data_IF_737318747549
#
_entry.id   IF_737318747549
#
_cell.length_a   1.000
_cell.length_b   1.000
_cell.length_c   1.000
_cell.angle_alpha   90.00
_cell.angle_beta   90.00
_cell.angle_gamma   90.00
#
_symmetry.space_group_name_H-M   'P 1'
#
loop_
_entity.id
_entity.type
_entity.pdbx_description
1 polymer ?
#
# COMPACT_ATOMS: atom_id res chain seq x y z
N UNK A 1 4.87 13.16 12.17
CA UNK A 1 3.46 13.71 10.85
C UNK A 1 2.71 11.87 11.39
N UNK A 2 1.43 11.50 10.86
CA UNK A 2 0.79 10.92 10.71
C UNK A 2 0.66 10.05 9.43
N UNK A 3 1.45 9.17 8.80
CA UNK A 3 1.52 9.12 6.91
C UNK A 3 1.27 8.04 7.05
N UNK A 4 0.41 7.85 5.59
CA UNK A 4 -0.26 6.23 5.33
C UNK A 4 0.25 6.23 3.91
N UNK A 5 1.00 5.15 3.92
CA UNK A 5 1.65 4.06 3.09
C UNK A 5 0.49 3.28 2.14
N UNK A 6 0.24 3.34 0.94
CA UNK A 6 -0.40 2.43 0.09
C UNK A 6 0.73 1.91 -0.58
N UNK A 7 0.45 0.22 -0.43
CA UNK A 7 1.08 -0.61 -1.40
C UNK A 7 0.59 -1.96 -1.55
N UNK A 8 0.53 -2.62 -2.64
CA UNK A 8 -0.06 -3.84 -3.07
C UNK A 8 0.69 -5.02 -2.13
N UNK A 9 1.62 -4.84 -1.70
CA UNK A 9 2.48 -5.74 -1.18
C UNK A 9 3.94 -4.90 0.03
N UNK A 10 3.90 -6.12 0.77
CA UNK A 10 4.28 -5.80 1.93
C UNK A 10 5.07 -6.82 2.94
N UNK A 11 5.57 -6.13 3.74
CA UNK A 11 6.53 -7.95 4.61
C UNK A 11 5.26 -8.16 5.51
N UNK A 12 5.32 -9.96 5.83
CA UNK A 12 5.98 -10.55 5.24
C UNK A 12 6.04 -11.30 4.39
N UNK A 13 5.77 -10.77 2.95
CA UNK A 13 6.09 -11.34 1.78
C UNK A 13 7.60 -11.41 1.42
N UNK A 14 8.41 -11.73 0.98
CA UNK A 14 9.80 -11.74 1.03
C UNK A 14 10.21 -11.34 -0.47
N UNK A 15 9.38 -11.39 -1.41
CA UNK A 15 9.82 -10.38 -2.76
C UNK A 15 9.23 -9.75 -3.34
N UNK A 16 10.07 -8.88 -4.11
CA UNK A 16 9.24 -7.82 -4.98
C UNK A 16 9.76 -6.68 -4.96
N UNK A 17 10.71 -6.05 -5.97
CA UNK A 17 11.27 -4.64 -5.67
C UNK A 17 9.87 -3.34 -4.67
N UNK A 18 8.81 -3.12 -4.96
CA UNK A 18 7.80 -2.56 -4.35
C UNK A 18 8.08 -3.30 -2.94
N UNK A 19 7.95 -4.48 -2.30
CA UNK A 19 8.00 -4.63 -0.99
C UNK A 19 8.90 -4.85 -0.41
N UNK A 20 9.98 -4.28 -0.66
CA UNK A 20 11.27 -3.72 0.08
C UNK A 20 11.82 -2.54 -0.25
N UNK A 21 11.46 -1.75 -1.03
CA UNK A 21 11.47 -0.34 -1.57
C UNK A 21 10.43 -0.09 -0.13
N UNK A 22 9.12 0.05 -0.44
CA UNK A 22 8.40 0.58 0.49
C UNK A 22 8.61 0.01 1.81
N UNK A 23 9.25 -0.92 2.44
CA UNK A 23 9.46 -1.51 3.49
C UNK A 23 11.06 -0.42 4.04
N UNK A 24 11.84 -0.76 3.23
CA UNK A 24 12.90 0.37 3.93
C UNK A 24 12.68 2.11 4.10
N UNK A 25 11.87 2.51 2.96
CA UNK A 25 10.87 3.72 3.07
C UNK A 25 10.21 3.93 4.83
N UNK A 26 8.97 2.76 4.65
CA UNK A 26 8.20 3.15 5.99
C UNK A 26 9.61 2.68 7.00
N UNK A 27 10.24 2.43 7.42
CA UNK A 27 11.16 2.08 8.80
C UNK A 27 12.52 3.40 8.64
N UNK A 28 12.79 4.06 7.18
CA UNK A 28 13.66 5.17 7.55
C UNK A 28 12.40 6.65 8.16
N UNK A 29 11.18 6.35 7.88
CA UNK A 29 9.82 7.35 8.35
C UNK A 29 9.77 7.10 9.89
N UNK A 30 9.66 5.95 10.28
CA UNK A 30 9.94 5.61 11.60
C UNK A 30 10.67 5.88 12.49
N UNK A 31 11.98 5.89 12.22
CA UNK A 31 13.33 6.30 12.24
C UNK A 31 13.26 7.76 12.32
N UNK A 32 12.65 8.31 11.79
CA UNK A 32 12.75 10.14 11.39
C UNK A 32 11.54 10.36 12.51
N UNK A 33 10.93 9.14 13.20
CA UNK A 33 9.88 9.67 14.49
C UNK A 33 8.51 10.10 14.22
N UNK A 34 8.39 9.22 12.97
CA UNK A 34 6.66 9.88 12.63
C UNK A 34 5.98 8.60 12.70
N UNK A 35 4.89 8.85 12.74
CA UNK A 35 4.13 7.52 12.88
C UNK A 35 3.29 7.14 11.62
N UNK A 36 3.72 5.99 11.15
CA UNK A 36 3.96 4.92 9.59
C UNK A 36 2.65 3.89 9.98
N UNK A 37 1.70 4.26 9.17
CA UNK A 37 0.68 3.09 8.72
C UNK A 37 1.20 2.78 7.11
N UNK A 38 0.47 1.06 7.33
CA UNK A 38 0.94 0.38 5.68
C UNK A 38 -0.73 0.16 5.39
N UNK A 39 -1.06 0.02 4.44
CA UNK A 39 -2.38 -0.24 4.27
C UNK A 39 -1.96 -1.14 2.95
N UNK A 40 -1.95 -2.67 3.17
CA UNK A 40 -1.78 -3.63 2.17
C UNK A 40 -2.26 -4.73 2.13
N UNK A 41 -2.10 -5.86 1.38
CA UNK A 41 -3.03 -6.66 0.55
C UNK A 41 -2.98 -7.87 1.50
N UNK A 42 -3.40 -9.04 1.50
CA UNK A 42 -3.07 -10.34 2.18
C UNK A 42 -2.22 -11.26 1.41
N UNK A 43 -1.87 -10.53 -0.26
CA UNK A 43 -1.33 -11.83 -0.80
C UNK A 43 0.39 -12.40 -0.43
N UNK A 44 0.86 -13.79 -0.53
CA UNK A 44 1.97 -13.85 0.36
C UNK A 44 3.05 -14.59 -1.18
N UNK A 45 2.21 -15.21 -2.04
CA UNK A 45 2.47 -15.63 -3.28
C UNK A 45 1.49 -16.42 -4.05
N UNK A 46 1.89 -16.51 -5.24
CA UNK A 46 0.89 -16.94 -6.49
C UNK A 46 -0.19 -17.95 -5.60
N UNK A 47 0.13 -18.70 -4.54
CA UNK A 47 -0.81 -20.13 -4.30
C UNK A 47 -1.46 -19.99 -3.29
N UNK A 48 -0.65 -18.79 -1.90
CA UNK A 48 -0.61 -18.98 -0.42
C UNK A 48 -1.02 -17.00 -0.68
N UNK A 49 -1.91 -17.51 0.87
CA UNK A 49 -2.26 -15.73 1.68
C UNK A 49 -1.55 -15.79 3.20
N UNK A 50 -1.17 -14.57 3.43
CA UNK A 50 -0.96 -14.12 4.97
C UNK A 50 -2.15 -15.33 5.59
N UNK A 51 -1.72 -15.66 6.43
CA UNK A 51 -2.96 -16.28 7.30
C UNK A 51 -3.29 -15.38 8.55
N UNK A 52 -2.42 -15.14 9.39
CA UNK A 52 -2.91 -13.83 10.27
C UNK A 52 -2.75 -12.32 10.00
N UNK A 53 -4.13 -12.13 9.58
CA UNK A 53 -4.23 -10.67 9.28
C UNK A 53 -5.13 -9.74 9.80
N UNK A 54 -6.06 -10.42 10.34
CA UNK A 54 -6.11 -9.96 12.20
C UNK A 54 -5.52 -8.78 12.61
N UNK A 55 -6.52 -7.91 12.84
CA UNK A 55 -6.16 -6.61 13.10
C UNK A 55 -5.29 -5.69 12.60
N UNK A 56 -3.86 -4.82 13.41
CA UNK A 56 -3.61 -4.03 12.96
C UNK A 56 -1.69 -5.08 13.57
N UNK A 57 -0.81 -5.27 12.71
CA UNK A 57 0.33 -5.29 13.32
C UNK A 57 1.19 -4.51 13.45
N UNK A 58 2.14 -4.63 14.47
CA UNK A 58 3.20 -4.06 14.35
C UNK A 58 4.58 -4.61 13.79
N UNK A 59 5.28 -4.36 12.94
CA UNK A 59 6.48 -4.41 12.02
C UNK A 59 7.25 -3.24 12.19
N UNK A 60 8.76 -3.28 12.95
CA UNK A 60 9.78 -2.07 13.02
C UNK A 60 9.30 -1.10 13.57
N UNK A 61 8.16 -0.80 14.44
CA UNK A 61 7.51 0.13 14.56
C UNK A 61 6.29 0.64 13.17
N UNK A 62 6.17 0.21 12.55
CA UNK A 62 5.18 0.04 11.48
C UNK A 62 3.98 -0.59 11.50
N UNK A 63 3.19 0.31 11.67
CA UNK A 63 1.60 -0.11 11.36
C UNK A 63 0.92 -0.67 10.64
N UNK A 64 1.04 -1.96 10.47
CA UNK A 64 0.94 -2.64 9.24
C UNK A 64 -0.66 -3.48 9.24
N UNK A 65 -1.68 -3.08 7.94
CA UNK A 65 -3.06 -3.76 8.20
C UNK A 65 -3.44 -3.82 6.72
N UNK A 66 -3.41 -5.27 7.17
CA UNK A 66 -3.92 -6.30 5.53
C UNK A 66 -5.25 -6.32 5.73
N UNK A 67 -5.59 -5.91 4.35
CA UNK A 67 -6.85 -6.62 3.88
C UNK A 67 -6.95 -7.57 2.69
N UNK A 68 -7.95 -8.70 2.85
CA UNK A 68 -8.25 -9.54 1.88
C UNK A 68 -8.76 -9.34 0.57
N UNK A 69 -7.75 -9.76 0.02
CA UNK A 69 -7.91 -9.73 -1.66
C UNK A 69 -9.41 -10.74 -1.79
N UNK A 70 -10.16 -10.21 -2.96
CA UNK A 70 -11.05 -11.16 -2.73
C UNK A 70 -10.73 -12.41 -3.45
N UNK A 71 -9.84 -12.42 -4.86
CA UNK A 71 -9.10 -13.58 -5.22
C UNK A 71 -7.88 -13.71 -5.14
N UNK A 72 -6.96 -14.68 -4.67
CA UNK A 72 -5.65 -14.94 -4.53
C UNK A 72 -5.29 -14.66 -6.15
N UNK A 73 -5.52 -15.68 -6.75
CA UNK A 73 -5.79 -15.44 -8.63
C UNK A 73 -5.35 -14.20 -9.20
N UNK A 74 -6.43 -13.53 -9.21
CA UNK A 74 -6.17 -11.92 -9.50
C UNK A 74 -5.13 -11.36 -8.91
N UNK A 75 -4.90 -11.58 -7.35
CA UNK A 75 -4.06 -10.90 -7.09
C UNK A 75 -2.80 -11.12 -7.20
N UNK A 76 -2.28 -12.66 -7.68
CA UNK A 76 -0.96 -13.30 -8.37
C UNK A 76 -1.29 -12.60 -9.69
N UNK A 77 -2.11 -11.98 -10.16
CA UNK A 77 -2.29 -11.65 -11.52
C UNK A 77 -1.89 -9.78 -11.74
N UNK A 78 -1.25 -9.65 -10.43
CA UNK A 78 -1.16 -8.17 -10.24
C UNK A 78 -2.56 -7.06 -10.37
N UNK A 79 -3.48 -8.01 -9.92
CA UNK A 79 -4.87 -7.14 -9.91
C UNK A 79 -5.70 -7.74 -8.60
N UNK A 80 -4.65 -6.48 -7.57
CA UNK A 80 -5.15 -6.50 -5.93
C UNK A 80 -6.50 -5.87 -5.79
N UNK A 81 -7.59 -6.84 -5.08
CA UNK A 81 -9.22 -6.23 -4.57
C UNK A 81 -9.38 -5.69 -3.45
N UNK A 82 -8.40 -5.44 -2.16
CA UNK A 82 -8.89 -5.74 -1.11
C UNK A 82 -10.06 -5.47 -0.69
N UNK A 83 -10.62 -6.32 0.16
CA UNK A 83 -12.17 -6.71 0.91
C UNK A 83 -11.98 -5.58 1.56
N UNK A 84 -13.09 -4.75 2.05
CA UNK A 84 -13.13 -3.37 3.58
C UNK A 84 -11.55 -2.46 3.32
N UNK A 85 -11.22 -2.45 2.60
CA UNK A 85 -10.23 -1.61 2.06
C UNK A 85 -10.56 -0.24 2.04
N UNK A 86 -11.95 -0.02 0.95
CA UNK A 86 -12.66 0.94 0.80
C UNK A 86 -13.44 1.86 1.77
N UNK A 87 -13.48 0.92 2.82
CA UNK A 87 -14.72 1.24 3.82
C UNK A 87 -14.00 1.78 5.50
N UNK A 88 -12.29 1.71 5.56
CA UNK A 88 -11.54 1.91 5.88
C UNK A 88 -10.86 3.26 5.51
N UNK A 89 -10.50 3.19 4.11
CA UNK A 89 -10.35 4.67 4.05
C UNK A 89 -11.21 5.56 4.15
N UNK A 90 -12.25 5.63 3.36
CA UNK A 90 -13.69 6.27 3.76
C UNK A 90 -13.47 6.61 5.40
N UNK A 91 -13.38 6.03 6.20
CA UNK A 91 -13.33 6.17 7.80
C UNK A 91 -12.49 7.09 8.14
N UNK A 92 -10.91 6.57 7.92
CA UNK A 92 -9.90 6.61 8.70
C UNK A 92 -9.01 8.05 7.74
N UNK A 93 -9.08 7.98 6.59
CA UNK A 93 -8.31 8.75 5.51
C UNK A 93 -8.05 10.21 5.98
N UNK A 94 -8.39 10.54 6.80
CA UNK A 94 -8.53 11.96 7.46
C UNK A 94 -8.01 12.59 8.47
N UNK A 95 -7.48 11.06 9.14
CA UNK A 95 -6.54 11.28 10.33
C UNK A 95 -5.19 11.43 9.98
N UNK A 96 -4.92 11.06 8.64
CA UNK A 96 -3.51 11.27 8.02
C UNK A 96 -2.91 12.69 7.73
N UNK A 97 -1.70 13.28 8.21
CA UNK A 97 -1.20 14.29 7.39
C UNK A 97 -0.82 14.42 6.37
N UNK A 98 -0.54 13.06 5.33
CA UNK A 98 0.15 13.07 4.46
C UNK A 98 -0.20 11.37 3.83
N UNK A 99 -0.64 10.98 2.58
CA UNK A 99 -0.73 9.93 2.22
C UNK A 99 0.47 9.49 0.96
N UNK A 100 1.11 8.27 1.03
CA UNK A 100 2.35 7.79 -0.36
C UNK A 100 1.81 6.78 -0.98
N UNK A 101 1.33 7.03 -2.06
CA UNK A 101 0.49 6.11 -3.25
C UNK A 101 2.52 5.54 -3.89
N UNK A 102 2.22 4.13 -3.39
CA UNK A 102 3.57 3.04 -4.46
C UNK A 102 3.70 2.44 -5.50
N UNK A 103 2.25 2.55 -5.68
CA UNK A 103 1.61 2.12 -7.34
C UNK A 103 0.85 3.24 -7.77
N UNK A 104 1.19 2.95 -9.24
CA UNK A 104 -0.09 3.95 -10.31
C UNK A 104 -1.74 3.46 -10.75
N UNK A 105 -0.94 2.30 -11.16
CA UNK A 105 -2.42 1.56 -11.74
C UNK A 105 -2.75 0.48 -10.75
N UNK A 106 -3.12 0.82 -9.54
CA UNK A 106 -3.67 -0.08 -8.71
C UNK A 106 -4.99 0.40 -8.42
N UNK A 107 -5.86 -0.49 -8.03
CA UNK A 107 -7.29 -0.21 -7.66
C UNK A 107 -7.07 0.69 -6.45
N UNK A 108 -6.49 0.28 -5.39
CA UNK A 108 -6.11 1.14 -4.01
C UNK A 108 -5.86 2.52 -4.57
N UNK A 109 -4.95 2.92 -5.56
CA UNK A 109 -4.73 4.32 -5.55
C UNK A 109 -5.88 5.05 -5.98
N UNK A 110 -6.66 4.53 -7.19
CA UNK A 110 -8.08 5.25 -7.65
C UNK A 110 -8.66 5.38 -6.41
N UNK A 111 -9.29 4.71 -5.24
CA UNK A 111 -9.95 4.77 -4.11
C UNK A 111 -9.11 5.68 -3.60
N UNK A 112 -7.81 5.53 -3.51
CA UNK A 112 -7.29 6.99 -2.37
C UNK A 112 -7.42 7.78 -3.12
N UNK A 113 -7.09 8.27 -4.39
CA UNK A 113 -7.15 9.38 -4.82
C UNK A 113 -8.37 9.87 -4.52
N UNK A 114 -9.50 9.10 -5.27
CA UNK A 114 -10.96 9.82 -4.67
C UNK A 114 -11.18 10.52 -3.28
N UNK A 115 -10.95 9.40 -2.53
CA UNK A 115 -10.92 9.88 -0.78
C UNK A 115 -10.14 10.99 -0.40
N UNK A 116 -8.60 10.94 -0.53
CA UNK A 116 -7.74 12.33 -1.07
C UNK A 116 -8.51 13.45 -1.46
N UNK A 117 -8.70 13.68 -2.29
CA UNK A 117 -9.29 14.69 -3.16
C UNK A 117 -10.88 14.84 -2.32
N UNK A 118 -11.62 14.26 -1.66
CA UNK A 118 -12.47 14.41 -0.87
C UNK A 118 -12.10 15.24 0.09
N UNK A 119 -11.24 14.31 1.30
CA UNK A 119 -11.03 14.86 2.67
C UNK A 119 -9.90 15.55 2.23
N UNK A 120 -9.29 16.23 1.75
CA UNK A 120 -8.36 18.00 1.32
C UNK A 120 -6.79 16.86 1.77
N UNK A 121 -7.29 15.68 1.78
CA UNK A 121 -5.60 15.23 2.25
C UNK A 121 -4.67 15.15 0.96
N UNK A 122 -3.09 15.43 0.92
CA UNK A 122 -1.98 16.04 0.29
C UNK A 122 -1.72 14.33 0.06
N UNK A 123 -1.24 13.92 -0.85
CA UNK A 123 -0.68 12.64 -1.27
C UNK A 123 0.45 12.79 -2.10
N UNK A 124 1.68 12.07 -2.20
CA UNK A 124 2.65 11.82 -3.37
C UNK A 124 2.31 10.64 -3.76
N UNK A 125 2.47 10.56 -5.48
CA UNK A 125 2.73 9.37 -5.96
C UNK A 125 3.96 8.90 -6.50
N UNK A 126 4.46 7.68 -6.14
CA UNK A 126 5.64 7.24 -6.90
C UNK A 126 4.79 5.88 -7.56
N UNK A 127 5.25 6.18 -9.02
CA UNK A 127 4.27 5.56 -10.16
C UNK A 127 5.67 4.29 -10.55
N UNK A 128 5.48 2.95 -9.14
CA UNK A 128 6.57 1.86 -9.42
C UNK A 128 5.97 0.61 -10.57
N UNK A 129 6.74 0.44 -11.28
CA UNK A 129 6.56 -0.95 -12.11
C UNK A 129 6.06 -0.78 -13.60
N UNK A 130 5.17 0.78 -14.33
CA UNK A 130 4.38 0.04 -15.02
C UNK A 130 4.44 1.83 -15.95
N UNK A 131 5.02 2.51 -16.19
CA UNK A 131 5.37 3.81 -17.30
C UNK A 131 6.48 2.53 -18.40
N UNK A 132 5.65 2.60 -19.42
CA UNK A 132 6.27 2.31 -20.33
C UNK A 132 7.48 3.30 -20.76
N UNK A 133 8.69 2.80 -20.80
CA UNK A 133 9.35 3.69 -21.56
C UNK A 133 9.24 4.12 -22.92
N UNK A 134 8.98 5.30 -22.85
CA UNK A 134 9.04 6.06 -24.23
C UNK A 134 10.09 6.51 -23.95
N UNK A 135 11.56 5.66 -25.34
CA UNK A 135 12.68 5.88 -25.34
C UNK A 135 12.05 6.18 -27.11
N UNK A 136 12.51 7.64 -27.18
CA UNK A 136 12.83 8.41 -28.78
C UNK A 136 13.95 7.44 -29.16
N UNK A 137 14.25 6.72 -30.21
CA UNK A 137 15.73 6.26 -30.73
C UNK A 137 16.16 8.14 -30.98
N UNK A 138 17.25 8.18 -29.86
CA UNK A 138 18.41 9.16 -30.66
C UNK A 138 19.07 8.68 -31.62
#
# INVERSE_FOLDING_TARGET
MKILLISSTFPPRKFGGITASSYILAKNLVERRHEVTVYTTDINDRYSRIRDIKGVKNIDGIQVHYFKNISNWLASSRLYLPIGMISVIKRELDKFDIIHLNEFRSFQSIIVHRYAKKYSIPYVLQARGSLPRIMTKQ
#
